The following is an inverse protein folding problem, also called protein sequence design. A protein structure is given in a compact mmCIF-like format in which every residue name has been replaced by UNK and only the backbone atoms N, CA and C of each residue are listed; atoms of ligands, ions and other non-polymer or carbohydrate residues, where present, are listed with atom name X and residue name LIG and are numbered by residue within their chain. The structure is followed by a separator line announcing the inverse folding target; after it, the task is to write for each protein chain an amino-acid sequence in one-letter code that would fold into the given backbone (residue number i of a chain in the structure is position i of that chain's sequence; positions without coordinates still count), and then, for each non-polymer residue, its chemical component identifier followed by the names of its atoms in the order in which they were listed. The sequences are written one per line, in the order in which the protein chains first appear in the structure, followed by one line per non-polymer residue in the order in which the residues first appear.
data_IF_277976757879
#
_entry.id   IF_277976757879
#
_cell.length_a   1.000
_cell.length_b   1.000
_cell.length_c   1.000
_cell.angle_alpha   90.00
_cell.angle_beta   90.00
_cell.angle_gamma   90.00
#
_symmetry.space_group_name_H-M   'P 1'
#
loop_
_entity.id
_entity.type
_entity.pdbx_description
1 polymer ?
#
# COMPACT_ATOMS: atom_id res chain seq x y z
N UNK A 1 4.01 -34.72 -7.31
CA UNK A 1 2.85 -33.54 -6.63
C UNK A 1 3.17 -32.60 -7.27
N UNK A 2 1.74 -32.13 -7.21
CA UNK A 2 1.28 -31.21 -8.16
C UNK A 2 1.11 -29.49 -7.79
N UNK A 3 2.10 -29.22 -7.32
CA UNK A 3 2.22 -28.15 -7.11
C UNK A 3 1.58 -27.15 -8.33
N UNK A 4 0.74 -25.94 -8.51
CA UNK A 4 0.27 -25.43 -9.52
C UNK A 4 0.66 -23.77 -9.12
N UNK A 5 1.14 -23.25 -10.17
CA UNK A 5 1.40 -22.07 -10.10
C UNK A 5 1.49 -20.81 -11.60
N UNK A 6 0.79 -19.80 -11.36
CA UNK A 6 0.67 -19.06 -12.48
C UNK A 6 1.58 -17.80 -12.53
N UNK A 7 3.02 -18.05 -11.41
CA UNK A 7 3.68 -16.88 -11.63
C UNK A 7 4.71 -16.72 -12.21
N UNK A 8 5.77 -18.40 -12.06
CA UNK A 8 6.84 -17.93 -12.98
C UNK A 8 7.28 -19.94 -13.62
N UNK A 9 7.27 -20.12 -14.95
CA UNK A 9 7.33 -21.05 -15.50
C UNK A 9 8.88 -21.57 -15.56
N UNK A 10 9.88 -22.39 -15.40
CA UNK A 10 10.76 -22.52 -15.35
C UNK A 10 11.05 -24.30 -16.22
N UNK A 11 11.58 -23.93 -17.16
CA UNK A 11 11.80 -24.89 -18.40
C UNK A 11 13.45 -25.11 -18.58
N UNK A 12 14.02 -25.97 -19.05
CA UNK A 12 15.37 -25.81 -19.84
C UNK A 12 15.38 -24.43 -21.15
N UNK A 13 16.42 -23.72 -20.34
CA UNK A 13 17.14 -22.54 -21.34
C UNK A 13 15.34 -21.67 -21.35
N UNK A 14 14.00 -21.82 -20.47
CA UNK A 14 13.19 -21.03 -21.04
C UNK A 14 12.64 -20.63 -19.39
N UNK A 15 12.68 -19.04 -18.96
CA UNK A 15 12.22 -18.61 -17.76
C UNK A 15 11.07 -17.83 -18.06
N UNK A 16 9.92 -17.92 -17.76
CA UNK A 16 8.94 -17.53 -18.01
C UNK A 16 8.19 -16.66 -16.74
N UNK A 17 7.79 -15.18 -16.72
CA UNK A 17 7.73 -14.89 -15.32
C UNK A 17 6.45 -13.83 -15.77
N UNK A 18 5.22 -14.21 -15.30
CA UNK A 18 3.68 -13.87 -15.86
C UNK A 18 3.78 -13.57 -16.94
N UNK A 19 4.30 -14.55 -18.22
CA UNK A 19 3.65 -14.19 -19.87
C UNK A 19 5.34 -13.70 -20.50
N UNK A 20 5.93 -13.24 -19.67
CA UNK A 20 7.64 -12.35 -20.15
C UNK A 20 8.99 -13.30 -19.88
N UNK A 21 9.36 -13.25 -20.96
CA UNK A 21 10.87 -13.84 -21.34
C UNK A 21 11.61 -13.31 -19.62
N UNK A 22 12.49 -13.87 -18.76
CA UNK A 22 13.22 -13.19 -18.20
C UNK A 22 14.08 -12.29 -18.22
N UNK A 23 15.19 -12.87 -19.37
CA UNK A 23 15.33 -12.18 -20.17
C UNK A 23 15.27 -10.76 -20.55
N UNK A 24 14.49 -10.58 -21.04
CA UNK A 24 13.78 -9.56 -21.67
C UNK A 24 12.99 -8.77 -20.38
N UNK A 25 12.98 -9.23 -19.08
CA UNK A 25 12.63 -8.09 -17.72
C UNK A 25 14.08 -7.42 -17.50
N UNK A 26 15.56 -8.07 -17.56
CA UNK A 26 16.17 -8.20 -17.06
C UNK A 26 17.02 -6.72 -17.51
N UNK A 27 17.01 -5.72 -16.77
CA UNK A 27 17.86 -4.54 -17.82
C UNK A 27 17.15 -3.70 -18.57
N UNK A 28 16.03 -4.16 -18.77
CA UNK A 28 15.12 -3.30 -19.39
C UNK A 28 13.09 -3.21 -19.06
N UNK A 29 13.32 -3.29 -17.70
CA UNK A 29 12.25 -3.14 -16.68
C UNK A 29 12.31 -2.56 -15.52
N UNK A 30 12.34 -1.62 -14.85
CA UNK A 30 12.46 -1.39 -13.79
C UNK A 30 12.21 -2.11 -12.69
N UNK A 31 13.02 -2.57 -11.44
CA UNK A 31 12.28 -3.46 -10.07
C UNK A 31 11.37 -2.87 -9.78
N UNK A 32 10.62 -1.83 -9.52
CA UNK A 32 9.69 -1.47 -9.00
C UNK A 32 7.92 -2.23 -10.00
N UNK A 33 8.72 -2.18 -11.46
CA UNK A 33 7.47 -2.80 -11.78
C UNK A 33 7.18 -3.67 -12.27
N UNK A 34 8.30 -4.74 -12.20
CA UNK A 34 8.33 -6.15 -12.16
C UNK A 34 7.56 -6.54 -10.42
N UNK A 35 7.51 -5.79 -9.83
CA UNK A 35 6.99 -6.10 -8.67
C UNK A 35 5.39 -5.97 -9.06
N UNK A 36 4.95 -4.97 -9.31
CA UNK A 36 3.43 -4.75 -9.87
C UNK A 36 3.36 -5.84 -10.68
N UNK A 37 4.39 -6.37 -12.18
CA UNK A 37 3.89 -7.46 -12.35
C UNK A 37 3.35 -8.59 -11.56
N UNK A 38 4.35 -8.96 -10.87
CA UNK A 38 4.31 -10.08 -10.15
C UNK A 38 2.89 -10.20 -9.09
N UNK A 39 2.35 -9.03 -8.71
CA UNK A 39 1.32 -8.82 -8.00
C UNK A 39 -0.04 -8.88 -8.85
N UNK A 40 -0.18 -8.17 -9.69
CA UNK A 40 -1.14 -7.46 -11.00
C UNK A 40 -1.30 -8.49 -11.30
N UNK A 41 -0.22 -9.20 -12.05
CA UNK A 41 0.00 -10.56 -13.42
C UNK A 41 0.00 -9.49 -15.42
N UNK A 42 0.38 -8.51 -14.77
CA UNK A 42 0.85 -7.26 -16.29
C UNK A 42 1.24 -5.78 -15.81
N UNK A 43 2.44 -5.86 -17.23
CA UNK A 43 2.92 -4.90 -16.59
C UNK A 43 2.37 -3.82 -16.38
N UNK A 44 2.80 -2.54 -15.26
CA UNK A 44 2.08 -1.28 -15.20
C UNK A 44 2.33 -0.38 -16.64
N UNK A 45 1.55 0.29 -16.40
CA UNK A 45 1.74 2.04 -17.68
C UNK A 45 2.97 2.90 -16.33
N UNK A 46 3.30 3.71 -17.51
CA UNK A 46 4.40 4.41 -17.05
C UNK A 46 4.22 5.21 -15.81
N UNK A 47 2.52 5.68 -15.73
CA UNK A 47 2.48 6.34 -14.62
C UNK A 47 2.36 5.60 -13.60
N UNK A 48 1.54 4.60 -13.48
CA UNK A 48 1.57 3.51 -12.44
C UNK A 48 3.15 2.55 -11.94
N UNK A 49 3.72 2.63 -12.98
CA UNK A 49 5.23 2.14 -12.60
C UNK A 49 5.77 3.22 -11.65
N UNK A 50 6.03 4.57 -11.79
CA UNK A 50 6.47 6.03 -10.72
C UNK A 50 5.72 6.29 -9.93
N UNK A 51 4.39 5.65 -9.69
CA UNK A 51 3.90 5.84 -8.08
C UNK A 51 3.97 4.20 -7.91
N UNK A 52 3.93 3.11 -8.17
CA UNK A 52 4.52 2.31 -7.85
C UNK A 52 5.88 2.21 -6.62
N UNK A 53 7.14 3.37 -7.53
CA UNK A 53 8.01 3.29 -7.09
C UNK A 53 8.55 4.19 -5.74
N UNK A 54 7.56 5.08 -6.09
CA UNK A 54 7.10 6.11 -4.80
C UNK A 54 6.78 5.49 -3.78
N UNK A 55 5.66 5.06 -3.92
CA UNK A 55 5.38 4.03 -2.62
C UNK A 55 6.02 3.36 -2.19
N UNK A 56 7.17 2.19 -2.53
CA UNK A 56 7.55 1.29 -1.91
C UNK A 56 9.16 2.26 -1.38
N UNK A 57 9.56 3.51 -2.15
CA UNK A 57 10.19 4.42 -1.22
C UNK A 57 9.50 5.13 -0.31
N UNK A 58 8.40 5.33 0.20
CA UNK A 58 7.95 6.03 1.07
C UNK A 58 7.61 5.11 2.15
N UNK A 59 7.55 3.78 2.23
CA UNK A 59 7.93 2.42 3.43
C UNK A 59 9.26 2.04 3.44
N UNK A 60 9.98 2.18 3.24
CA UNK A 60 11.85 2.05 2.74
C UNK A 60 12.35 1.31 4.13
N UNK A 61 12.40 2.52 5.16
CA UNK A 61 12.24 2.35 6.44
C UNK A 61 11.64 3.54 7.15
N UNK A 62 11.46 2.99 8.90
CA UNK A 62 10.31 3.83 10.00
C UNK A 62 11.68 4.39 10.80
N UNK A 63 13.09 4.10 11.01
CA UNK A 63 13.95 4.03 12.12
C UNK A 63 13.65 3.15 13.07
N UNK A 64 14.43 3.13 13.80
CA UNK A 64 14.91 1.34 14.78
C UNK A 64 14.21 1.37 15.90
N UNK A 65 12.86 2.43 16.22
CA UNK A 65 11.87 2.11 17.47
C UNK A 65 10.81 1.19 17.09
N UNK A 66 10.74 1.01 15.64
CA UNK A 66 9.48 0.23 15.74
C UNK A 66 9.36 -1.33 16.16
N UNK A 67 8.39 -2.11 16.04
CA UNK A 67 8.48 -3.48 16.46
C UNK A 67 9.47 -4.51 15.48
N UNK A 68 9.12 -4.10 14.26
CA UNK A 68 10.18 -4.58 13.12
C UNK A 68 11.81 -4.69 13.37
N UNK A 69 12.09 -3.51 13.10
CA UNK A 69 13.62 -3.51 13.32
C UNK A 69 13.97 -3.41 14.74
N UNK A 70 13.44 -3.64 15.48
CA UNK A 70 13.96 -4.16 17.03
C UNK A 70 14.04 -5.09 17.61
N UNK A 71 12.90 -6.26 16.70
CA UNK A 71 13.24 -7.68 16.50
C UNK A 71 14.01 -7.93 15.64
N UNK A 72 14.05 -7.35 14.62
CA UNK A 72 15.72 -8.02 13.55
C UNK A 72 16.66 -7.96 14.12
N UNK A 73 16.92 -6.40 15.14
CA UNK A 73 18.04 -5.97 16.06
C UNK A 73 18.42 -6.83 16.98
N UNK A 74 17.46 -7.05 18.14
CA UNK A 74 17.58 -8.24 18.69
C UNK A 74 18.13 -9.58 18.43
N UNK A 75 17.20 -10.25 17.48
CA UNK A 75 17.20 -11.19 17.19
C UNK A 75 19.34 -11.36 16.38
N UNK A 76 19.59 -10.78 15.51
CA UNK A 76 20.73 -10.33 15.32
C UNK A 76 21.78 -10.23 16.13
N UNK A 77 21.44 -9.77 17.03
CA UNK A 77 22.48 -10.06 18.65
C UNK A 77 22.96 -11.06 18.67
N UNK A 78 21.98 -11.95 18.91
CA UNK A 78 22.34 -13.28 19.41
C UNK A 78 23.11 -14.12 18.24
N UNK A 79 23.55 -13.76 17.29
CA UNK A 79 24.18 -14.05 16.42
C UNK A 79 23.87 -15.19 14.83
N UNK A 80 22.53 -14.83 14.80
CA UNK A 80 22.26 -15.65 13.53
C UNK A 80 22.03 -14.97 12.09
N UNK A 81 22.20 -15.59 11.42
CA UNK A 81 22.56 -15.15 9.80
C UNK A 81 21.60 -14.36 9.73
N UNK A 82 21.87 -13.43 8.64
CA UNK A 82 20.91 -12.07 8.05
C UNK A 82 19.55 -12.70 7.94
N UNK A 83 19.38 -13.48 7.29
CA UNK A 83 18.00 -14.01 6.58
C UNK A 83 17.15 -14.32 8.01
N UNK A 84 17.50 -15.08 9.08
CA UNK A 84 16.83 -15.41 10.07
C UNK A 84 16.42 -13.77 11.11
N UNK A 85 17.23 -12.90 10.98
CA UNK A 85 16.60 -11.79 11.56
C UNK A 85 16.25 -10.99 10.50
N UNK A 86 16.32 -10.60 9.47
CA UNK A 86 15.03 -10.38 8.91
C UNK A 86 13.64 -11.04 9.12
N UNK A 87 13.64 -11.75 9.07
CA UNK A 87 12.34 -13.08 9.21
C UNK A 87 11.94 -12.37 10.46
N UNK A 88 12.58 -12.32 11.72
CA UNK A 88 12.08 -11.90 13.21
C UNK A 88 11.17 -10.44 13.13
N UNK A 89 11.72 -9.61 12.05
CA UNK A 89 10.96 -8.25 11.69
C UNK A 89 10.10 -8.73 10.70
N UNK A 90 9.78 -9.37 10.19
CA UNK A 90 8.59 -9.58 8.41
C UNK A 90 7.50 -10.28 9.80
N UNK A 91 7.63 -10.83 10.85
CA UNK A 91 7.10 -11.85 11.56
C UNK A 91 6.61 -10.73 12.66
N UNK A 92 6.98 -9.70 12.85
CA UNK A 92 6.47 -8.50 13.72
C UNK A 92 5.18 -8.04 13.19
N UNK A 93 5.56 -7.99 11.78
CA UNK A 93 4.59 -6.82 10.91
C UNK A 93 2.98 -7.85 11.00
N UNK A 94 1.82 -6.94 11.47
CA UNK A 94 1.03 -7.71 11.61
C UNK A 94 0.09 -6.46 11.82
N UNK A 95 -1.40 -7.12 12.72
CA UNK A 95 -2.96 -6.24 12.51
C UNK A 95 -2.43 -4.75 13.19
N UNK A 96 -1.33 -4.47 13.96
CA UNK A 96 -0.82 -3.37 14.70
C UNK A 96 0.12 -2.81 14.08
N UNK A 97 0.53 -3.27 13.80
CA UNK A 97 2.15 -3.27 12.58
C UNK A 97 2.18 -3.48 11.60
N UNK A 98 1.33 -2.29 10.36
CA UNK A 98 1.75 -2.26 9.09
C UNK A 98 0.08 -2.68 8.42
N UNK A 99 -0.55 -3.33 9.87
CA UNK A 99 -1.98 -3.98 9.10
C UNK A 99 -2.91 -2.78 8.73
N UNK A 100 -2.69 -2.10 9.18
CA UNK A 100 -3.73 -0.43 8.49
C UNK A 100 -3.69 -0.33 7.15
N UNK A 101 -2.14 -0.33 6.57
CA UNK A 101 -2.76 -0.63 5.14
C UNK A 101 -4.08 -1.12 4.47
N UNK A 102 -3.99 -2.74 4.57
CA UNK A 102 -4.75 -3.41 4.25
C UNK A 102 -6.34 -2.99 4.72
N UNK A 103 -6.82 -2.55 5.78
CA UNK A 103 -7.88 -2.47 6.28
C UNK A 103 -8.41 -0.81 5.47
N UNK A 104 -7.25 0.10 5.62
CA UNK A 104 -7.75 1.78 4.95
C UNK A 104 -8.15 1.43 3.16
N UNK A 105 -7.19 0.63 2.96
CA UNK A 105 -7.23 0.49 1.45
C UNK A 105 -8.89 -0.49 1.28
N UNK A 106 -9.26 -1.24 1.77
CA UNK A 106 -11.00 -1.92 1.58
C UNK A 106 -11.88 -1.21 2.23
N UNK A 107 -11.63 -0.02 3.18
CA UNK A 107 -12.47 0.72 3.57
C UNK A 107 -12.43 1.43 2.09
N UNK A 108 -11.92 2.24 1.55
CA UNK A 108 -11.43 3.01 0.38
C UNK A 108 -12.52 2.27 -0.43
N UNK A 109 -11.61 1.28 -0.98
CA UNK A 109 -12.69 0.21 -1.84
C UNK A 109 -14.19 0.55 -1.68
N UNK A 110 -14.26 -0.18 -0.91
CA UNK A 110 -15.61 -0.12 -0.18
C UNK A 110 -16.64 1.07 -0.31
N UNK A 111 -16.09 2.42 -0.23
CA UNK A 111 -16.21 3.61 0.05
C UNK A 111 -16.75 3.72 -1.45
N UNK A 112 -15.76 3.96 -2.76
CA UNK A 112 -15.97 3.97 -3.66
C UNK A 112 -16.65 3.21 -4.57
N UNK A 113 -16.84 1.84 -3.85
CA UNK A 113 -17.66 0.96 -4.67
C UNK A 113 -19.35 1.38 -4.35
N UNK A 114 -19.78 1.48 -2.96
CA UNK A 114 -21.03 2.20 -2.53
C UNK A 114 -21.30 3.68 -2.81
N UNK A 115 -20.53 4.34 -3.44
CA UNK A 115 -20.91 5.68 -4.29
C UNK A 115 -21.16 5.72 -5.63
N UNK A 116 -20.65 4.65 -6.25
CA UNK A 116 -21.49 4.14 -7.50
C UNK A 116 -22.45 3.12 -7.56
N UNK A 117 -22.35 2.85 -6.87
CA UNK A 117 -24.08 1.34 -6.76
C UNK A 117 -25.15 2.68 -5.82
N UNK A 118 -24.99 3.69 -5.54
CA UNK A 118 -26.05 4.77 -5.19
C UNK A 118 -25.86 5.78 -5.95
N UNK A 119 -24.84 6.18 -6.48
CA UNK A 119 -25.29 7.49 -7.36
C UNK A 119 -25.07 8.75 -6.55
N UNK A 120 -24.21 8.55 -5.44
CA UNK A 120 -23.87 9.92 -4.73
C UNK A 120 -22.28 10.49 -5.28
N UNK A 121 -22.29 11.77 -4.77
CA UNK A 121 -20.79 12.83 -4.76
C UNK A 121 -20.32 12.14 -3.54
N UNK A 122 -18.96 12.33 -4.03
CA UNK A 122 -18.01 11.89 -3.12
C UNK A 122 -18.35 12.48 -1.97
N UNK A 123 -18.24 13.53 -1.67
CA UNK A 123 -18.64 15.08 -0.38
C UNK A 123 -19.96 13.85 0.14
N UNK A 124 -20.82 13.17 -0.12
CA UNK A 124 -21.91 12.37 0.51
C UNK A 124 -21.39 11.77 1.05
N UNK A 125 -20.97 10.51 0.50
CA UNK A 125 -20.15 9.61 0.82
C UNK A 125 -19.31 9.75 1.53
N UNK A 126 -18.04 10.90 1.83
CA UNK A 126 -17.53 10.86 3.02
C UNK A 126 -17.95 10.92 3.93
N UNK A 127 -19.34 12.25 4.12
CA UNK A 127 -19.90 12.48 5.08
C UNK A 127 -20.49 11.34 5.68
N UNK A 128 -21.36 10.13 4.86
CA UNK A 128 -22.11 9.18 5.57
C UNK A 128 -20.67 8.48 6.72
N UNK A 129 -19.81 7.53 5.43
CA UNK A 129 -18.85 7.19 6.22
C UNK A 129 -18.37 7.22 7.51
N UNK A 130 -17.73 8.70 7.03
CA UNK A 130 -17.42 9.63 8.98
C UNK A 130 -18.60 9.40 10.12
N UNK A 131 -19.74 9.23 9.61
CA UNK A 131 -21.13 9.63 10.33
C UNK A 131 -21.21 7.74 10.80
N UNK A 132 -21.77 6.92 10.22
CA UNK A 132 -21.21 5.52 10.39
C UNK A 132 -20.31 4.98 11.21
N UNK A 133 -18.88 5.70 11.25
CA UNK A 133 -17.59 5.26 11.88
C UNK A 133 -17.69 5.78 13.46
N UNK A 134 -18.23 6.82 13.23
CA UNK A 134 -18.67 7.72 14.68
C UNK A 134 -19.33 7.12 15.70
N UNK A 135 -20.66 6.53 14.50
CA UNK A 135 -22.03 6.13 15.66
C UNK A 135 -21.52 4.82 15.88
N UNK A 136 -20.90 3.57 15.33
CA UNK A 136 -20.00 2.96 15.92
C UNK A 136 -18.99 3.02 17.11
N UNK A 137 -18.40 3.77 17.11
CA UNK A 137 -17.51 4.69 18.28
C UNK A 137 -16.07 3.86 17.33
N UNK A 138 -15.79 3.66 15.71
CA UNK A 138 -14.24 2.79 15.15
C UNK A 138 -13.87 4.12 14.66
N UNK A 139 -12.30 4.23 14.50
CA UNK A 139 -11.23 4.70 14.00
C UNK A 139 -11.34 4.45 12.10
N UNK A 140 -11.77 5.39 11.59
CA UNK A 140 -11.13 5.05 9.84
C UNK A 140 -9.28 4.90 10.03
N UNK A 141 -9.28 3.86 9.81
CA UNK A 141 -7.72 3.16 9.38
C UNK A 141 -7.37 3.77 8.78
N UNK A 142 -6.36 4.98 8.85
CA UNK A 142 -5.63 5.79 7.76
C UNK A 142 -5.62 7.24 7.82
N UNK A 143 -6.66 7.30 8.69
CA UNK A 143 -6.46 8.72 9.26
C UNK A 143 -6.34 9.30 10.65
N UNK A 144 -5.74 10.38 10.81
CA UNK A 144 -5.26 10.76 12.01
C UNK A 144 -3.86 10.61 12.55
N UNK A 145 -2.90 10.98 12.66
CA UNK A 145 -1.30 11.22 12.89
C UNK A 145 -0.87 11.53 14.26
N UNK A 146 -0.34 10.49 15.51
CA UNK A 146 0.15 10.97 16.81
C UNK A 146 0.93 12.19 16.74
N UNK A 147 1.69 12.69 15.79
CA UNK A 147 2.83 13.35 15.52
C UNK A 147 2.64 14.94 14.26
N UNK A 148 2.37 14.29 13.45
CA UNK A 148 1.78 15.24 11.90
C UNK A 148 0.59 15.51 12.50
N UNK A 149 0.30 16.95 12.11
CA UNK A 149 -0.82 17.50 11.89
C UNK A 149 -1.30 17.33 10.06
N UNK A 150 -0.05 17.19 9.23
CA UNK A 150 -0.02 16.69 8.23
C UNK A 150 0.92 16.15 7.86
N UNK A 151 1.49 14.81 6.78
CA UNK A 151 1.81 13.85 6.64
C UNK A 151 2.96 14.10 5.87
N UNK A 152 3.89 14.75 5.61
CA UNK A 152 4.59 15.22 4.33
C UNK A 152 4.67 13.87 3.41
N UNK A 153 4.94 12.81 3.67
CA UNK A 153 4.56 11.71 2.52
C UNK A 153 3.02 11.41 1.65
N UNK A 154 2.04 11.58 2.29
CA UNK A 154 0.84 11.89 1.90
C UNK A 154 1.09 13.16 0.76
N UNK A 155 1.39 14.32 1.57
CA UNK A 155 1.37 15.28 0.07
C UNK A 155 2.10 15.26 -0.52
N UNK A 156 3.07 14.57 -0.84
CA UNK A 156 4.13 14.12 -1.59
C UNK A 156 3.37 12.90 -2.89
N UNK A 157 2.45 12.17 -2.10
CA UNK A 157 2.37 11.01 -2.76
C UNK A 157 1.28 11.64 -3.55
N UNK A 158 0.24 12.30 -2.89
CA UNK A 158 -1.24 13.01 -3.74
C UNK A 158 -0.67 13.76 -5.06
N UNK A 159 -0.18 14.79 -4.15
CA UNK A 159 0.75 15.66 -5.72
C UNK A 159 1.22 15.04 -7.04
N UNK A 160 1.99 13.75 -6.46
CA UNK A 160 2.60 13.16 -7.11
C UNK A 160 1.65 12.17 -8.34
N UNK A 161 0.32 11.64 -7.63
CA UNK A 161 -0.88 10.87 -8.20
C UNK A 161 -1.04 12.41 -9.39
N UNK A 162 -1.40 13.98 -8.90
CA UNK A 162 -2.01 14.67 -9.60
C UNK A 162 -1.28 14.78 -11.07
N UNK A 163 0.15 15.04 -10.72
CA UNK A 163 1.06 15.49 -11.49
C UNK A 163 1.22 13.99 -13.02
N UNK A 164 1.10 12.85 -12.29
CA UNK A 164 0.10 11.56 -13.29
C UNK A 164 -0.63 11.34 -13.35
N UNK A 165 -1.47 12.14 -13.69
CA UNK A 165 -2.86 12.21 -14.04
C UNK A 165 -3.49 10.62 -13.51
N UNK A 166 -3.16 10.28 -12.31
CA UNK A 166 -3.71 9.13 -11.66
C UNK A 166 -4.48 8.65 -10.41
N UNK A 167 -4.50 10.53 -9.77
CA UNK A 167 -5.75 10.42 -9.24
C UNK A 167 -7.07 10.44 -9.42
N UNK A 168 -8.02 9.60 -8.38
CA UNK A 168 -9.15 9.14 -9.48
C UNK A 168 -9.84 8.98 -7.63
N UNK A 169 -11.05 8.88 -7.50
CA UNK A 169 -11.65 8.61 -6.56
C UNK A 169 -11.55 8.23 -5.24
N UNK A 170 -10.55 7.22 -5.47
CA UNK A 170 -10.11 7.24 -4.24
C UNK A 170 -9.17 7.61 -3.21
N UNK A 171 -8.50 8.89 -3.95
CA UNK A 171 -7.71 9.71 -3.45
C UNK A 171 -8.98 10.81 -3.45
N UNK A 172 -9.89 11.61 -4.00
CA UNK A 172 -10.90 12.26 -3.81
C UNK A 172 -11.49 11.91 -2.87
N UNK A 173 -12.02 10.86 -2.46
CA UNK A 173 -12.54 10.35 -1.09
C UNK A 173 -11.91 10.63 0.20
N UNK A 174 -10.51 10.19 -0.25
CA UNK A 174 -9.68 10.11 1.38
C UNK A 174 -9.75 11.25 1.49
N UNK A 175 -9.64 12.46 0.78
CA UNK A 175 -9.56 14.30 0.70
C UNK A 175 -10.70 14.58 1.29
N UNK A 176 -11.91 14.21 1.03
CA UNK A 176 -13.13 14.83 1.57
C UNK A 176 -13.36 13.98 2.77
N UNK A 177 -13.04 12.95 2.89
CA UNK A 177 -13.10 12.23 4.64
C UNK A 177 -11.70 13.12 5.73
N UNK A 178 -10.73 13.46 4.74
CA UNK A 178 -9.92 14.33 5.74
C UNK A 178 -10.68 15.32 6.34
N UNK A 179 -11.09 16.08 5.26
CA UNK A 179 -12.14 17.64 5.51
C UNK A 179 -13.10 17.19 6.30
N UNK A 180 -13.92 16.41 5.99
CA UNK A 180 -15.10 16.15 7.34
C UNK A 180 -14.50 15.45 8.80
N UNK A 181 -13.85 14.94 8.73
CA UNK A 181 -12.93 14.55 10.29
C UNK A 181 -12.69 16.00 10.71
N UNK A 182 -12.25 16.94 10.11
CA UNK A 182 -11.49 18.14 10.45
C UNK A 182 -12.59 18.65 10.95
N UNK A 183 -13.75 18.90 9.73
CA UNK A 183 -15.04 19.66 10.80
C UNK A 183 -15.52 19.36 11.69
N UNK A 184 -15.43 17.42 11.90
CA UNK A 184 -16.25 17.12 13.08
C UNK A 184 -15.32 17.22 14.57
N UNK A 185 -13.90 16.65 14.36
CA UNK A 185 -13.02 16.41 15.58
C UNK A 185 -12.76 18.05 16.25
N UNK A 186 -12.82 19.34 15.39
CA UNK A 186 -12.37 20.70 16.19
C UNK A 186 -11.38 20.72 15.75
#
# INVERSE_FOLDING_TARGET
MDWKSSITKVEPNHLITKGYRQQDLIGNIPFPHVVYLLIKGELPSKSHGKMMDAILTSCIDHGVTSPSPMASRVVASGGVPLPSAVAAGILSIGDAHGGAIEKGARFMQNGVKRMMDEGCSVEVMAKTLVAESREKHQRILGFGHRVHSEDPRTVRLFALADELKIAGDHIHLAKEIETELAEVLG
#
